data_IF_502675137746
#
_entry.id   IF_502675137746
#
_cell.length_a   1.000
_cell.length_b   1.000
_cell.length_c   1.000
_cell.angle_alpha   90.00
_cell.angle_beta   90.00
_cell.angle_gamma   90.00
#
_symmetry.space_group_name_H-M   'P 1'
#
loop_
_entity.id
_entity.type
_entity.pdbx_description
1 polymer ?
#
# COMPACT_ATOMS: atom_id res chain seq x y z
N UNK A 1 -5.89 -2.91 9.30
CA UNK A 1 -5.29 -3.39 7.98
C UNK A 1 -6.02 -4.50 7.41
N UNK A 2 -6.53 -4.63 6.24
CA UNK A 2 -6.83 -6.19 5.66
C UNK A 2 -5.93 -6.54 5.07
N UNK A 3 -5.56 -7.64 4.93
CA UNK A 3 -4.33 -8.57 4.22
C UNK A 3 -5.14 -9.43 3.10
N UNK A 4 -4.57 -9.27 1.55
CA UNK A 4 -5.19 -10.34 0.57
C UNK A 4 -3.77 -11.27 0.43
N UNK A 5 -4.32 -12.37 -0.11
CA UNK A 5 -3.03 -13.12 -0.18
C UNK A 5 -3.44 -14.52 -0.46
N UNK A 6 -2.40 -15.68 -1.30
CA UNK A 6 -2.96 -16.77 -1.82
C UNK A 6 -2.10 -17.81 -0.38
N UNK A 7 -2.96 -18.56 -0.50
CA UNK A 7 -3.14 -20.01 0.82
C UNK A 7 -1.38 -20.56 0.56
N UNK A 8 -1.19 -20.48 -0.56
CA UNK A 8 0.57 -20.85 -1.03
C UNK A 8 1.59 -20.17 0.29
N UNK A 9 1.32 -18.85 0.58
CA UNK A 9 1.99 -18.35 1.59
C UNK A 9 1.39 -18.07 3.39
N UNK A 10 0.56 -18.94 3.33
CA UNK A 10 -0.40 -18.64 4.55
C UNK A 10 0.42 -18.66 5.55
N UNK A 11 1.34 -19.86 6.43
CA UNK A 11 2.35 -19.79 7.29
C UNK A 11 3.21 -18.15 7.42
N UNK A 12 4.22 -17.49 6.11
CA UNK A 12 4.48 -16.14 6.45
C UNK A 12 3.35 -15.53 6.37
N UNK A 13 2.06 -15.37 6.14
CA UNK A 13 1.74 -14.26 5.84
C UNK A 13 0.82 -14.33 7.67
N UNK A 14 0.49 -15.71 8.05
CA UNK A 14 0.15 -15.47 9.37
C UNK A 14 1.01 -14.81 10.49
N UNK A 15 2.33 -15.10 10.29
CA UNK A 15 3.68 -14.66 11.36
C UNK A 15 3.85 -12.80 10.67
N UNK A 16 3.30 -12.26 9.75
CA UNK A 16 3.53 -11.24 9.25
C UNK A 16 2.36 -10.29 9.81
N UNK A 17 1.14 -10.91 9.87
CA UNK A 17 -0.01 -10.60 10.79
C UNK A 17 0.27 -10.29 12.09
N UNK A 18 0.39 -11.44 12.90
CA UNK A 18 0.75 -11.52 14.64
C UNK A 18 1.70 -10.46 15.14
N UNK A 19 2.73 -10.08 13.84
CA UNK A 19 3.72 -8.82 13.82
C UNK A 19 3.34 -7.87 14.06
N UNK A 20 2.46 -7.57 13.12
CA UNK A 20 1.50 -6.27 13.14
C UNK A 20 1.23 -6.02 14.39
N UNK A 21 0.22 -6.74 14.52
CA UNK A 21 -0.85 -7.14 15.86
C UNK A 21 0.09 -6.62 16.78
N UNK A 22 1.35 -7.03 17.28
CA UNK A 22 2.08 -7.28 18.11
C UNK A 22 2.93 -5.52 18.27
N UNK A 23 2.84 -5.13 16.90
CA UNK A 23 3.12 -3.71 17.33
C UNK A 23 1.98 -2.51 16.96
N UNK A 24 0.92 -2.78 17.05
CA UNK A 24 -0.63 -2.27 17.67
C UNK A 24 -1.26 -2.60 16.00
N UNK A 25 -1.13 -2.77 15.18
CA UNK A 25 -1.76 -2.65 14.02
C UNK A 25 -3.05 -3.37 14.20
N UNK A 26 -4.30 -3.05 13.77
CA UNK A 26 -5.20 -4.19 14.17
C UNK A 26 -5.61 -4.93 12.66
N UNK A 27 -5.64 -5.99 12.76
CA UNK A 27 -5.28 -6.47 11.27
C UNK A 27 -6.59 -7.49 11.08
N UNK A 28 -7.20 -7.36 9.66
CA UNK A 28 -8.13 -8.52 9.39
C UNK A 28 -7.56 -9.41 8.44
N UNK A 29 -7.79 -10.84 9.00
CA UNK A 29 -6.87 -11.94 8.33
C UNK A 29 -8.31 -12.96 8.12
N UNK A 30 -8.22 -14.05 6.86
CA UNK A 30 -9.28 -14.67 6.73
C UNK A 30 -9.26 -15.64 7.56
N UNK A 31 -8.23 -15.92 7.72
CA UNK A 31 -8.38 -17.38 9.11
C UNK A 31 -8.86 -16.90 10.59
N UNK A 32 -8.78 -15.57 10.77
CA UNK A 32 -8.83 -14.97 12.14
C UNK A 32 -10.76 -14.73 12.11
N UNK A 33 -10.98 -14.13 11.18
CA UNK A 33 -12.21 -13.53 10.79
C UNK A 33 -13.22 -13.93 10.13
N UNK A 34 -12.64 -14.66 8.81
CA UNK A 34 -14.16 -15.52 8.33
C UNK A 34 -14.00 -17.07 8.87
N UNK A 35 -15.08 -17.21 9.12
CA UNK A 35 -16.03 -18.45 9.55
C UNK A 35 -16.62 -19.17 8.92
N UNK A 36 -16.82 -20.68 9.00
CA UNK A 36 -17.53 -21.43 8.15
C UNK A 36 -19.40 -21.28 7.96
N UNK A 37 -19.42 -21.31 6.47
CA UNK A 37 -20.69 -20.46 6.34
C UNK A 37 -20.77 -19.02 5.80
N UNK A 38 -19.41 -18.08 5.85
CA UNK A 38 -19.48 -17.22 5.36
C UNK A 38 -18.67 -17.51 3.99
N UNK A 39 -19.41 -16.42 2.96
CA UNK A 39 -19.02 -16.59 2.28
C UNK A 39 -17.53 -15.47 1.99
N UNK A 40 -16.73 -16.04 1.45
CA UNK A 40 -15.19 -15.72 1.05
C UNK A 40 -14.99 -14.37 0.12
N UNK A 41 -15.56 -14.49 -0.68
CA UNK A 41 -16.06 -13.17 -1.99
C UNK A 41 -16.44 -11.98 -1.32
N UNK A 42 -17.84 -12.37 -0.74
CA UNK A 42 -18.20 -11.10 0.41
C UNK A 42 -17.18 -10.85 1.58
N UNK A 43 -16.67 -11.29 2.19
CA UNK A 43 -15.28 -10.77 3.11
C UNK A 43 -14.68 -9.90 2.62
N UNK A 44 -14.23 -10.25 1.19
CA UNK A 44 -13.31 -9.65 0.80
C UNK A 44 -13.74 -8.40 0.46
N UNK A 45 -14.55 -8.34 -0.08
CA UNK A 45 -15.52 -6.77 -0.97
C UNK A 45 -16.04 -6.19 0.63
N UNK A 46 -16.29 -6.79 1.53
CA UNK A 46 -16.85 -5.88 2.53
C UNK A 46 -15.46 -5.28 3.49
N UNK A 47 -14.04 -6.22 3.68
CA UNK A 47 -13.04 -5.48 3.82
C UNK A 47 -11.89 -4.72 2.93
N UNK A 48 -12.42 -4.52 1.98
CA UNK A 48 -11.85 -3.75 0.75
C UNK A 48 -12.41 -2.33 0.86
N UNK A 49 -13.58 -2.22 1.27
CA UNK A 49 -14.78 -1.37 0.96
C UNK A 49 -15.08 -0.87 2.75
N UNK A 50 -14.89 -1.50 3.71
CA UNK A 50 -14.91 -1.07 4.93
C UNK A 50 -13.94 0.37 5.37
N UNK A 51 -15.06 1.50 5.81
CA UNK A 51 -13.91 2.65 6.01
C UNK A 51 -12.75 3.06 7.22
N UNK A 52 -13.45 1.83 7.81
CA UNK A 52 -12.26 1.37 8.86
C UNK A 52 -11.00 0.49 8.80
N UNK A 53 -10.88 -0.39 7.23
CA UNK A 53 -9.87 -0.43 6.95
C UNK A 53 -9.59 0.71 6.55
N UNK A 54 -8.12 1.30 6.85
CA UNK A 54 -7.39 2.39 5.97
C UNK A 54 -6.64 1.65 5.39
N UNK A 55 -5.63 0.22 5.35
CA UNK A 55 -4.75 -0.14 3.79
C UNK A 55 -5.11 -1.82 4.09
N UNK A 56 -4.70 -2.06 2.88
CA UNK A 56 -5.43 -3.21 2.31
C UNK A 56 -3.56 -3.73 1.73
N UNK A 57 -3.06 -4.74 2.30
CA UNK A 57 -1.94 -5.20 1.78
C UNK A 57 -2.64 -6.64 1.04
N UNK A 58 -1.43 -6.13 -0.61
CA UNK A 58 -1.51 -6.78 -1.09
C UNK A 58 -0.19 -8.45 -1.64
N UNK A 59 -0.41 -9.13 -0.90
CA UNK A 59 0.53 -9.99 -0.43
C UNK A 59 0.73 -10.74 -2.21
N UNK A 60 2.31 -10.76 -3.08
CA UNK A 60 2.70 -10.93 -4.18
C UNK A 60 3.31 -12.19 -4.11
N UNK A 61 3.01 -13.18 -4.53
CA UNK A 61 3.40 -14.33 -4.51
C UNK A 61 3.31 -14.53 -6.12
N UNK A 62 4.11 -16.21 -6.74
CA UNK A 62 3.98 -16.52 -7.80
C UNK A 62 1.99 -16.93 -8.29
N UNK A 63 1.67 -17.67 -7.38
CA UNK A 63 0.44 -18.20 -7.51
C UNK A 63 -0.99 -16.96 -7.32
N UNK A 64 -0.49 -16.15 -6.37
CA UNK A 64 -1.49 -14.73 -6.46
C UNK A 64 -1.42 -13.83 -7.85
N UNK A 65 -0.18 -13.74 -8.57
CA UNK A 65 0.12 -12.81 -9.27
C UNK A 65 -0.65 -13.79 -10.65
N UNK A 66 -0.49 -14.82 -11.07
CA UNK A 66 -0.81 -15.96 -11.97
C UNK A 66 -2.76 -15.79 -11.76
N UNK A 67 -3.14 -15.77 -10.70
CA UNK A 67 -4.58 -15.63 -10.76
C UNK A 67 -5.29 -14.25 -10.90
N UNK A 68 -4.59 -13.28 -10.40
CA UNK A 68 -4.91 -11.93 -10.60
C UNK A 68 -5.19 -11.27 -11.90
N UNK A 69 -3.57 -12.26 -12.97
CA UNK A 69 -3.56 -11.62 -13.68
C UNK A 69 -4.61 -12.73 -15.01
N UNK A 70 -4.71 -13.81 -14.79
CA UNK A 70 -5.90 -14.55 -15.02
C UNK A 70 -7.45 -14.18 -15.07
N UNK A 71 -7.31 -13.29 -13.74
CA UNK A 71 -8.99 -13.18 -13.92
C UNK A 71 -9.68 -13.85 -13.23
N UNK A 72 -9.06 -15.01 -12.53
CA UNK A 72 -9.62 -16.20 -11.71
C UNK A 72 -10.07 -16.03 -10.37
N UNK A 73 -10.16 -14.67 -9.89
CA UNK A 73 -10.96 -14.07 -8.36
C UNK A 73 -11.60 -14.96 -7.92
N UNK A 74 -11.62 -15.24 -7.05
CA UNK A 74 -12.65 -15.52 -5.76
C UNK A 74 -13.46 -16.56 -5.98
N UNK A 75 -13.62 -17.13 -7.46
CA UNK A 75 -14.80 -18.11 -7.81
C UNK A 75 -14.40 -19.41 -7.49
N UNK A 76 -14.75 -20.58 -6.52
CA UNK A 76 -14.12 -21.76 -6.10
C UNK A 76 -12.76 -21.99 -5.82
N UNK A 77 -11.83 -20.68 -5.51
CA UNK A 77 -10.76 -21.04 -4.90
C UNK A 77 -10.31 -20.92 -3.34
N UNK A 78 -9.36 -20.96 -2.88
CA UNK A 78 -9.00 -21.22 -1.44
C UNK A 78 -8.56 -19.60 -1.28
N UNK A 79 -8.11 -18.82 -1.94
CA UNK A 79 -7.46 -17.54 -1.69
C UNK A 79 -8.77 -16.02 -2.23
N UNK A 80 -8.29 -15.15 -1.08
CA UNK A 80 -9.06 -13.90 -1.79
C UNK A 80 -8.45 -13.14 -2.35
N UNK A 81 -8.61 -13.24 -3.75
CA UNK A 81 -7.50 -12.52 -4.40
C UNK A 81 -8.47 -11.11 -4.91
N UNK A 82 -7.86 -10.17 -5.03
CA UNK A 82 -8.62 -8.88 -5.75
C UNK A 82 -8.13 -8.68 -6.76
N UNK A 83 -9.43 -8.24 -7.47
CA UNK A 83 -9.37 -8.60 -9.04
C UNK A 83 -9.39 -7.04 -9.71
N UNK A 84 -8.66 -7.18 -10.75
CA UNK A 84 -8.22 -6.10 -11.44
C UNK A 84 -9.31 -5.00 -11.32
N UNK A 85 -10.97 -5.73 -11.47
CA UNK A 85 -12.10 -4.50 -11.89
C UNK A 85 -12.45 -3.88 -10.05
N UNK A 86 -11.97 -4.80 -9.12
CA UNK A 86 -12.16 -4.21 -7.43
C UNK A 86 -11.16 -3.16 -7.48
N UNK A 87 -9.93 -3.06 -7.83
CA UNK A 87 -8.49 -2.43 -7.30
C UNK A 87 -8.87 -0.72 -8.18
N UNK A 88 -10.04 -1.28 -9.70
CA UNK A 88 -9.39 -0.12 -10.46
C UNK A 88 -11.04 0.71 -9.72
N UNK A 89 -11.85 0.26 -8.83
CA UNK A 89 -13.18 1.09 -8.32
C UNK A 89 -12.18 1.98 -7.44
N UNK A 90 -11.82 1.31 -6.57
CA UNK A 90 -11.16 2.50 -4.49
C UNK A 90 -10.52 2.71 -4.91
N UNK A 91 -9.96 3.79 -4.13
CA UNK A 91 -8.58 4.91 -3.80
C UNK A 91 -7.44 3.56 -3.76
N UNK A 92 -6.75 4.29 -4.40
CA UNK A 92 -5.64 3.24 -5.05
C UNK A 92 -4.10 3.24 -4.20
N UNK A 93 -4.47 4.79 -3.05
CA UNK A 93 -3.47 4.71 -2.00
C UNK A 93 -3.76 3.96 -0.77
N UNK A 94 -4.91 2.76 -0.73
CA UNK A 94 -5.49 2.45 0.13
C UNK A 94 -4.31 0.97 -0.17
N UNK A 95 -4.51 0.95 -1.20
CA UNK A 95 -3.42 -1.12 -1.47
C UNK A 95 -2.10 -0.62 -1.85
N UNK A 96 -1.45 -1.59 -0.74
CA UNK A 96 -0.11 -1.78 -0.95
C UNK A 96 0.42 -2.92 -1.42
N UNK A 97 1.25 -3.42 -2.31
CA UNK A 97 1.65 -4.41 -2.60
C UNK A 97 3.07 -4.51 -2.26
N UNK A 98 2.77 -5.99 -1.44
CA UNK A 98 4.33 -6.53 -0.93
C UNK A 98 4.61 -7.82 -1.68
N UNK A 99 5.91 -7.45 -1.99
CA UNK A 99 6.65 -8.76 -2.85
C UNK A 99 7.23 -10.07 -1.62
N UNK A 100 6.56 -11.22 -2.05
CA UNK A 100 6.84 -12.24 -1.18
C UNK A 100 7.79 -13.23 -1.88
N UNK A 101 7.91 -13.13 -3.13
CA UNK A 101 8.78 -13.90 -3.75
C UNK A 101 9.21 -13.30 -5.22
N UNK A 102 10.14 -14.04 -5.79
CA UNK A 102 11.05 -13.43 -6.73
C UNK A 102 10.91 -14.50 -7.69
N UNK A 103 11.19 -14.28 -9.21
CA UNK A 103 11.41 -15.18 -9.79
C UNK A 103 12.95 -15.50 -10.01
N UNK A 104 13.21 -16.37 -11.05
CA UNK A 104 14.95 -16.65 -11.10
C UNK A 104 15.69 -15.53 -11.74
N UNK A 105 15.12 -14.52 -12.01
CA UNK A 105 15.71 -13.36 -12.79
C UNK A 105 16.24 -12.65 -11.20
N UNK A 106 15.00 -12.58 -10.44
CA UNK A 106 15.57 -11.67 -9.38
C UNK A 106 13.83 -10.72 -8.66
N UNK A 107 13.28 -10.77 -9.90
CA UNK A 107 12.08 -9.63 -9.95
C UNK A 107 11.02 -9.98 -9.34
N UNK A 108 10.41 -9.52 -8.63
CA UNK A 108 8.97 -9.73 -7.89
C UNK A 108 8.38 -10.39 -8.62
N UNK A 109 7.35 -11.12 -7.98
CA UNK A 109 5.80 -11.81 -8.72
C UNK A 109 4.92 -10.66 -8.43
N UNK A 110 4.60 -9.77 -9.04
CA UNK A 110 3.84 -8.36 -9.03
C UNK A 110 2.33 -8.77 -9.94
N UNK A 111 1.26 -8.91 -9.41
CA UNK A 111 0.16 -8.66 -10.72
C UNK A 111 0.18 -7.39 -11.64
N UNK A 112 0.06 -7.85 -12.73
CA UNK A 112 -0.20 -6.78 -13.42
C UNK A 112 -0.66 -5.49 -13.68
N UNK A 113 -1.47 -5.52 -12.75
CA UNK A 113 -2.41 -3.79 -12.36
C UNK A 113 -1.55 -3.10 -11.46
N UNK A 114 -0.60 -3.50 -10.56
CA UNK A 114 0.26 -3.24 -9.81
C UNK A 114 1.71 -2.95 -9.72
N UNK A 115 1.98 -3.34 -11.34
CA UNK A 115 3.51 -3.30 -11.67
C UNK A 115 4.31 -1.77 -11.33
N UNK A 116 3.23 -0.78 -11.62
CA UNK A 116 3.66 0.68 -11.61
C UNK A 116 3.53 1.07 -10.46
N UNK A 117 3.43 0.59 -9.59
CA UNK A 117 3.62 0.84 -8.20
C UNK A 117 4.49 0.32 -7.27
N UNK A 118 4.87 1.28 -6.23
CA UNK A 118 5.73 1.00 -5.26
C UNK A 118 5.72 -0.17 -4.59
N UNK A 119 6.47 -1.03 -4.10
CA UNK A 119 5.97 -2.20 -3.20
C UNK A 119 7.48 -2.25 -2.23
N UNK A 120 6.60 -3.08 -1.07
CA UNK A 120 7.39 -3.59 -0.24
C UNK A 120 8.20 -4.74 -0.52
N UNK A 121 9.62 -4.61 -0.80
CA UNK A 121 10.33 -6.44 -0.61
C UNK A 121 10.50 -7.02 0.21
N UNK A 122 9.40 -8.01 1.14
CA UNK A 122 9.50 -9.01 1.85
C UNK A 122 10.01 -10.47 1.34
N UNK A 123 10.31 -10.67 0.31
CA UNK A 123 10.46 -11.63 -0.54
C UNK A 123 12.21 -12.61 0.66
N UNK A 124 12.62 -11.68 1.25
CA UNK A 124 13.91 -12.23 1.68
C UNK A 124 13.86 -12.83 3.50
N UNK A 125 14.64 -13.19 4.04
CA UNK A 125 14.77 -13.60 5.59
C UNK A 125 15.66 -13.28 6.15
N UNK A 126 16.18 -12.29 5.24
CA UNK A 126 17.84 -11.39 5.77
C UNK A 126 17.49 -9.85 6.58
N UNK A 127 18.66 -9.53 6.57
CA UNK A 127 18.12 -7.97 7.61
C UNK A 127 17.52 -6.99 6.41
N UNK A 128 16.91 -7.47 4.83
CA UNK A 128 16.61 -6.40 4.35
C UNK A 128 15.51 -6.27 4.34
N UNK A 129 14.85 -7.81 4.91
CA UNK A 129 13.29 -7.81 5.48
C UNK A 129 13.13 -7.01 6.67
N UNK A 130 13.92 -7.46 7.57
CA UNK A 130 13.51 -6.36 8.62
C UNK A 130 13.82 -4.58 8.66
N UNK A 131 14.37 -4.08 7.42
CA UNK A 131 14.57 -3.00 7.18
C UNK A 131 12.83 -2.26 6.15
N UNK A 132 12.94 -3.01 5.29
CA UNK A 132 11.78 -3.15 4.23
C UNK A 132 10.02 -3.40 5.74
N UNK A 133 10.39 -4.07 6.50
CA UNK A 133 9.15 -4.43 7.55
C UNK A 133 8.82 -2.84 8.30
N UNK A 134 10.27 -1.96 8.73
CA UNK A 134 10.08 -1.07 9.54
C UNK A 134 9.61 0.05 8.62
N UNK A 135 9.92 0.12 7.07
CA UNK A 135 9.00 0.98 6.54
C UNK A 135 7.75 0.41 6.30
N UNK A 136 7.44 -0.97 6.59
CA UNK A 136 6.21 -0.77 5.63
C UNK A 136 5.19 -0.03 7.01
N UNK A 137 5.67 -0.65 8.29
CA UNK A 137 4.80 -0.33 9.71
C UNK A 137 4.90 1.40 9.78
N UNK A 138 6.07 1.88 9.30
CA UNK A 138 5.70 3.65 9.51
C UNK A 138 4.79 4.00 8.38
N UNK A 139 5.12 2.97 7.21
CA UNK A 139 3.75 3.86 5.82
C UNK A 139 2.57 3.35 6.57
N UNK A 140 1.69 2.23 7.49
CA UNK A 140 0.58 2.11 7.85
C UNK A 140 0.55 3.05 9.27
N UNK A 141 1.48 3.29 10.05
CA UNK A 141 1.47 4.68 11.22
C UNK A 141 1.25 5.85 10.51
N UNK A 142 1.84 6.21 8.91
CA UNK A 142 1.89 7.49 8.49
C UNK A 142 2.93 8.18 9.45
N UNK A 143 3.82 7.56 9.43
CA UNK A 143 5.20 8.24 10.12
C UNK A 143 6.42 8.16 9.22
N UNK A 144 6.37 9.05 8.24
CA UNK A 144 7.84 8.45 6.85
C UNK A 144 9.24 8.99 8.08
N UNK A 145 10.04 7.96 7.77
CA UNK A 145 11.26 8.23 7.87
C UNK A 145 11.87 9.57 7.50
N UNK A 146 11.49 10.12 6.15
CA UNK A 146 12.08 11.36 5.84
C UNK A 146 10.61 12.26 5.89
N UNK A 147 10.67 12.87 6.77
CA UNK A 147 9.43 14.01 6.52
C UNK A 147 9.45 15.57 5.66
N UNK A 148 8.62 15.79 4.64
CA UNK A 148 8.60 16.77 4.35
C UNK A 148 8.50 18.22 5.55
N UNK A 149 9.39 19.20 5.64
CA UNK A 149 9.35 20.17 6.39
C UNK A 149 8.14 21.08 5.79
N UNK A 150 7.83 21.91 6.87
CA UNK A 150 6.69 22.96 6.50
C UNK A 150 7.93 24.12 5.64
N UNK A 151 6.53 24.27 4.30
CA UNK A 151 6.51 25.40 3.82
C UNK A 151 7.05 26.85 4.45
N UNK A 152 8.97 27.34 4.02
CA UNK A 152 9.39 28.44 4.45
C UNK A 152 8.55 29.64 3.99
N UNK A 153 9.22 30.47 4.15
CA UNK A 153 9.17 32.29 3.42
C UNK A 153 9.53 31.79 2.43
N UNK A 154 9.03 32.62 1.29
CA UNK A 154 10.12 33.17 -0.05
C UNK A 154 10.94 34.36 0.57
N UNK A 155 12.12 33.94 0.23
CA UNK A 155 12.92 35.11 0.21
C UNK A 155 12.80 36.53 0.10
N UNK A 156 12.69 37.65 0.51
CA UNK A 156 12.67 38.95 0.87
C UNK A 156 13.36 39.39 -0.32
N UNK A 157 14.48 38.67 -0.63
CA UNK A 157 15.41 39.30 -1.97
C UNK A 157 15.14 39.14 -3.58
N UNK A 158 13.89 38.25 -3.05
CA UNK A 158 12.86 37.71 -4.15
C UNK A 158 11.80 38.61 -4.89
N UNK A 159 11.32 39.34 -3.67
CA UNK A 159 9.78 40.63 -3.83
C UNK A 159 10.78 41.60 -4.98
N UNK A 160 9.76 41.61 -6.01
CA UNK A 160 10.05 42.69 -6.55
C UNK A 160 9.97 44.05 -5.87
N UNK A 161 10.45 45.00 -6.45
CA UNK A 161 10.82 46.16 -5.39
C UNK A 161 9.61 46.78 -5.98
N UNK A 162 8.58 47.35 -4.78
CA UNK A 162 7.62 48.17 -5.17
C UNK A 162 7.94 49.49 -6.00
N UNK A 163 8.05 49.27 -7.20
CA UNK A 163 8.35 50.64 -7.91
C UNK A 163 7.50 52.08 -7.61
N UNK A 164 8.48 53.14 -6.76
CA UNK A 164 7.18 53.78 -6.63
C UNK A 164 7.40 54.91 -7.04
N UNK A 165 6.14 54.72 -7.57
CA UNK A 165 5.71 55.44 -8.80
C UNK A 165 5.41 57.24 -8.96
N UNK A 166 5.47 57.53 -7.27
CA UNK A 166 5.25 58.43 -6.37
C UNK A 166 6.21 59.61 -7.06
N UNK A 167 7.53 59.32 -7.07
CA UNK A 167 8.41 60.25 -7.56
C UNK A 167 8.23 60.10 -8.95
N UNK A 168 7.55 60.03 -9.48
CA UNK A 168 7.50 59.65 -11.57
C UNK A 168 5.97 60.47 -11.55
N UNK A 169 5.28 60.96 -10.52
CA UNK A 169 4.11 61.83 -10.30
C UNK A 169 4.35 63.15 -10.96
N UNK A 170 5.52 63.48 -9.63
CA UNK A 170 6.37 65.14 -10.14
C UNK A 170 6.78 65.37 -10.93
N UNK A 171 7.42 64.14 -12.13
CA UNK A 171 8.20 64.67 -12.75
C UNK A 171 7.55 65.02 -14.43
N UNK A 172 6.20 64.68 -14.18
CA UNK A 172 5.03 64.63 -15.28
C UNK A 172 4.27 65.86 -14.89
N UNK A 173 4.44 67.16 -14.12
CA UNK A 173 3.54 68.08 -14.07
C UNK A 173 4.37 69.23 -14.85
#
# INVERSE_FOLDING_TARGET
VFISYSWAVQARVVELAERLVANGIDVVLDVWDLKPGHDKYAFMEQSVNDPSVNKVLIICDKTYTTRADARQGGVGDETVIISPEIYGKMNQEKFIPIAFEVDPDGKAYIPHYLKSRIYFDLSTEDDRYEVEYEKLLRNIYDMPQYKKPALGKKPEWLEPEAIDLSAIRDVIK
#
